data_IF_331691874726
#
_entry.id   IF_331691874726
#
_cell.length_a   1.000
_cell.length_b   1.000
_cell.length_c   1.000
_cell.angle_alpha   90.00
_cell.angle_beta   90.00
_cell.angle_gamma   90.00
#
_symmetry.space_group_name_H-M   'P 1'
#
loop_
_entity.id
_entity.type
_entity.pdbx_description
1 polymer ?
#
# COMPACT_ATOMS: atom_id res chain seq x y z
N UNK A 1 -27.83 9.20 -2.03
CA UNK A 1 -26.57 8.89 -0.54
C UNK A 1 -25.01 9.00 -1.11
N UNK A 2 -24.63 9.96 -0.79
CA UNK A 2 -22.67 10.33 -0.88
C UNK A 2 -21.97 9.32 -0.77
N UNK A 3 -21.04 9.03 -1.05
CA UNK A 3 -19.67 8.02 -0.89
C UNK A 3 -19.68 8.25 0.55
N UNK A 4 -19.99 9.32 1.43
CA UNK A 4 -19.67 9.56 2.34
C UNK A 4 -20.62 8.70 3.06
N UNK A 5 -21.48 9.15 3.28
CA UNK A 5 -22.66 8.28 4.08
C UNK A 5 -22.79 7.15 3.92
N UNK A 6 -22.79 6.93 2.69
CA UNK A 6 -22.27 4.93 2.40
C UNK A 6 -21.14 4.46 3.40
N UNK A 7 -20.38 5.13 3.35
CA UNK A 7 -18.91 4.15 4.02
C UNK A 7 -19.37 4.69 5.66
N UNK A 8 -20.09 5.41 6.17
CA UNK A 8 -20.45 5.78 7.62
C UNK A 8 -21.56 4.53 7.92
N UNK A 9 -22.37 4.28 7.01
CA UNK A 9 -23.47 3.19 6.66
C UNK A 9 -22.95 1.81 6.90
N UNK A 10 -21.92 1.49 6.26
CA UNK A 10 -21.32 -0.15 5.85
C UNK A 10 -20.20 0.48 7.08
N UNK A 11 -19.91 0.85 8.56
CA UNK A 11 -18.73 1.38 9.16
C UNK A 11 -19.85 0.83 10.04
N UNK A 12 -21.15 1.59 10.55
CA UNK A 12 -22.20 1.25 11.80
C UNK A 12 -22.82 0.13 11.14
N UNK A 13 -22.61 -0.62 9.97
CA UNK A 13 -23.47 -1.80 10.23
C UNK A 13 -22.63 -3.42 10.45
N UNK A 14 -21.09 -3.02 9.59
CA UNK A 14 -20.21 -4.20 9.81
C UNK A 14 -19.73 -4.35 11.49
N UNK A 15 -19.24 -3.14 12.12
CA UNK A 15 -18.89 -2.89 13.64
C UNK A 15 -18.85 -4.04 14.46
N UNK A 16 -20.30 -4.39 14.30
CA UNK A 16 -20.51 -5.22 15.95
C UNK A 16 -20.56 -6.63 15.74
N UNK A 17 -20.51 -6.81 14.10
CA UNK A 17 -19.95 -8.19 13.99
C UNK A 17 -18.62 -8.16 13.55
N UNK A 18 -17.19 -7.49 12.76
CA UNK A 18 -16.31 -7.24 13.36
C UNK A 18 -15.38 -7.29 14.66
N UNK A 19 -16.22 -6.50 15.57
CA UNK A 19 -15.70 -6.97 17.06
C UNK A 19 -16.39 -8.06 17.73
N UNK A 20 -17.22 -8.80 17.68
CA UNK A 20 -17.13 -10.21 18.19
C UNK A 20 -16.37 -10.73 18.08
N UNK A 21 -15.68 -11.05 16.36
CA UNK A 21 -14.42 -11.77 15.37
C UNK A 21 -13.50 -11.55 16.10
N UNK A 22 -12.94 -10.27 17.08
CA UNK A 22 -12.14 -9.44 18.05
C UNK A 22 -11.40 -9.24 16.73
N UNK A 23 -12.00 -8.53 15.74
CA UNK A 23 -11.11 -8.23 14.82
C UNK A 23 -12.08 -6.30 14.88
N UNK A 24 -11.24 -5.83 13.58
CA UNK A 24 -11.37 -4.00 13.64
C UNK A 24 -11.64 -4.12 12.34
N UNK A 25 -12.85 -2.84 12.04
CA UNK A 25 -12.62 -2.00 11.00
C UNK A 25 -11.33 -1.15 10.62
N UNK A 26 -10.81 -1.50 9.69
CA UNK A 26 -9.38 -0.91 8.95
C UNK A 26 -10.37 0.13 8.17
N UNK A 27 -11.05 0.39 7.33
CA UNK A 27 -11.70 1.08 6.11
C UNK A 27 -12.54 0.68 5.51
N UNK A 28 -13.23 1.51 4.96
CA UNK A 28 -14.52 1.09 3.64
C UNK A 28 -13.55 2.09 2.47
N UNK A 29 -13.59 1.20 1.18
CA UNK A 29 -13.27 1.84 -0.46
C UNK A 29 -14.86 1.72 -0.99
N UNK A 30 -15.04 2.69 -1.56
CA UNK A 30 -16.17 3.02 -2.53
C UNK A 30 -16.43 3.04 -4.00
N UNK A 31 -16.17 2.35 -4.40
CA UNK A 31 -16.13 2.69 -6.26
C UNK A 31 -16.99 2.84 -6.80
N UNK A 32 -17.37 4.17 -7.81
CA UNK A 32 -18.91 3.99 -9.14
C UNK A 32 -18.00 4.08 -10.21
N UNK A 33 -18.10 2.75 -10.77
CA UNK A 33 -17.57 2.34 -12.34
C UNK A 33 -18.30 1.90 -12.91
N UNK A 34 -19.60 2.05 -13.60
CA UNK A 34 -20.49 1.31 -14.08
C UNK A 34 -21.51 0.54 -12.49
N UNK A 35 -20.50 -0.36 -12.08
CA UNK A 35 -21.43 -0.70 -10.79
C UNK A 35 -20.69 -0.63 -9.67
N UNK A 36 -21.56 -0.42 -8.41
CA UNK A 36 -20.70 0.42 -7.23
C UNK A 36 -19.95 -0.66 -6.80
N UNK A 37 -19.26 -0.42 -5.98
CA UNK A 37 -17.95 -1.72 -5.30
C UNK A 37 -18.18 -0.97 -3.87
N UNK A 38 -18.31 -1.71 -3.10
CA UNK A 38 -18.28 -1.80 -1.65
C UNK A 38 -16.63 -2.74 -0.80
N UNK A 39 -15.95 -2.29 -0.57
CA UNK A 39 -14.74 -2.68 -0.09
C UNK A 39 -14.41 -2.55 1.06
N UNK A 40 -14.73 -3.91 2.04
CA UNK A 40 -14.83 -3.44 3.67
C UNK A 40 -13.22 -4.18 3.81
N UNK A 41 -12.28 -3.47 4.34
CA UNK A 41 -11.08 -3.66 4.84
C UNK A 41 -11.17 -3.85 6.56
N UNK A 42 -11.02 -5.00 6.67
CA UNK A 42 -10.39 -5.47 8.07
C UNK A 42 -9.20 -6.11 8.75
N UNK A 43 -8.84 -5.61 9.98
CA UNK A 43 -7.45 -6.22 10.16
C UNK A 43 -7.59 -6.17 12.06
N UNK A 44 -6.70 -7.04 12.31
CA UNK A 44 -6.48 -7.43 13.59
C UNK A 44 -6.13 -6.00 14.40
N UNK A 45 -6.96 -6.13 15.78
CA UNK A 45 -6.52 -4.78 16.44
C UNK A 45 -4.84 -4.89 17.25
N UNK A 46 -4.45 -3.79 16.99
CA UNK A 46 -2.85 -3.96 17.29
C UNK A 46 -2.84 -3.28 18.98
N UNK A 47 -2.23 -4.16 19.55
CA UNK A 47 -1.40 -3.85 20.92
C UNK A 47 -1.09 -2.70 21.05
N UNK A 48 -1.31 -1.39 21.44
CA UNK A 48 -0.28 -0.63 21.76
C UNK A 48 0.98 -1.40 22.52
N UNK A 49 1.95 -0.68 21.55
CA UNK A 49 3.40 -1.40 22.15
C UNK A 49 3.56 -0.51 23.68
N UNK A 50 3.69 -0.77 24.56
CA UNK A 50 3.96 -0.11 25.74
C UNK A 50 5.58 -0.09 25.61
N UNK A 51 6.13 1.25 25.72
CA UNK A 51 7.02 1.44 25.27
C UNK A 51 8.33 0.80 26.53
N UNK A 52 8.91 -0.42 25.58
CA UNK A 52 9.78 -1.08 26.27
C UNK A 52 11.41 -0.56 25.99
N UNK A 53 11.14 0.83 26.42
CA UNK A 53 12.54 1.46 26.40
C UNK A 53 12.95 2.11 27.44
N UNK A 54 12.50 1.80 28.58
CA UNK A 54 12.84 2.13 30.07
C UNK A 54 12.97 0.88 31.04
N UNK A 55 14.69 0.48 31.04
CA UNK A 55 15.26 0.05 32.54
C UNK A 55 16.26 -1.20 31.89
N UNK A 56 17.43 -0.56 31.72
CA UNK A 56 18.60 -1.19 32.48
C UNK A 56 18.15 -2.10 33.75
N UNK A 57 18.91 -3.08 34.16
CA UNK A 57 19.52 -3.37 35.06
C UNK A 57 21.35 -3.49 35.16
N UNK A 58 21.94 -2.78 35.56
CA UNK A 58 22.82 -2.39 36.36
C UNK A 58 22.47 -3.78 37.37
N UNK A 59 23.07 -4.82 38.08
CA UNK A 59 23.29 -5.91 38.89
C UNK A 59 24.62 -6.52 39.05
N UNK A 60 25.73 -6.11 39.17
CA UNK A 60 26.89 -7.14 39.99
C UNK A 60 26.19 -8.41 40.67
N UNK A 61 26.88 -9.07 40.27
CA UNK A 61 27.76 -10.42 40.92
C UNK A 61 28.65 -10.96 41.10
N UNK A 62 29.74 -10.92 41.77
CA UNK A 62 30.94 -11.77 40.92
C UNK A 62 31.11 -12.48 42.44
N UNK A 63 31.11 -13.72 42.39
CA UNK A 63 31.69 -14.73 42.99
C UNK A 63 31.40 -16.55 42.43
N UNK A 64 32.29 -16.99 42.15
CA UNK A 64 32.64 -18.51 42.23
C UNK A 64 33.30 -19.17 43.66
N UNK A 65 32.56 -20.23 44.32
CA UNK A 65 33.10 -21.35 45.03
C UNK A 65 33.40 -22.67 44.35
N UNK A 66 34.71 -23.17 44.62
CA UNK A 66 34.71 -24.46 44.13
C UNK A 66 34.07 -25.72 45.45
N UNK A 67 34.05 -26.72 44.62
CA UNK A 67 33.55 -28.08 45.42
C UNK A 67 33.02 -29.28 44.78
N UNK A 68 33.86 -29.68 44.55
CA UNK A 68 33.86 -31.56 44.20
C UNK A 68 32.93 -32.75 44.56
N UNK A 69 31.93 -33.36 44.05
CA UNK A 69 32.06 -35.08 44.67
C UNK A 69 31.23 -35.74 43.84
N UNK A 70 31.58 -36.95 43.65
CA UNK A 70 31.58 -38.12 42.93
C UNK A 70 29.97 -38.72 43.73
N UNK A 71 29.36 -39.58 42.40
CA UNK A 71 28.89 -41.00 42.83
C UNK A 71 27.49 -41.53 42.42
N UNK A 72 27.58 -42.27 40.87
CA UNK A 72 26.69 -43.58 41.25
C UNK A 72 25.30 -43.37 41.72
N UNK A 73 24.16 -43.76 41.08
CA UNK A 73 23.54 -44.87 39.65
C UNK A 73 22.24 -44.32 40.00
N UNK A 74 21.45 -45.37 39.07
CA UNK A 74 20.68 -45.28 37.96
C UNK A 74 18.92 -45.26 37.83
N UNK A 75 18.24 -45.02 37.04
CA UNK A 75 16.43 -45.44 36.93
C UNK A 75 15.22 -44.53 37.58
N UNK A 76 15.22 -43.60 36.90
CA UNK A 76 13.97 -43.85 36.84
C UNK A 76 13.68 -43.05 35.93
N UNK A 77 12.49 -43.71 34.69
CA UNK A 77 11.90 -43.38 33.68
C UNK A 77 10.57 -42.35 33.88
N UNK A 78 10.91 -40.98 33.44
CA UNK A 78 10.09 -40.19 33.57
C UNK A 78 9.73 -40.44 32.44
N UNK A 79 8.35 -40.20 31.60
CA UNK A 79 8.53 -39.58 30.16
C UNK A 79 8.02 -37.93 30.27
N UNK A 80 9.10 -37.82 29.44
CA UNK A 80 9.44 -36.50 29.24
C UNK A 80 8.09 -35.60 28.75
N UNK A 81 7.36 -35.03 29.88
CA UNK A 81 6.17 -34.10 29.11
C UNK A 81 6.98 -32.62 28.78
N UNK A 82 7.79 -32.67 27.99
CA UNK A 82 7.92 -31.14 27.43
C UNK A 82 6.74 -30.92 26.16
N UNK A 83 6.05 -30.79 26.84
CA UNK A 83 4.71 -30.19 25.79
C UNK A 83 5.32 -28.28 26.35
N UNK A 84 6.72 -28.07 25.58
CA UNK A 84 6.87 -26.44 25.08
C UNK A 84 6.23 -26.70 23.85
N UNK A 85 5.10 -26.20 23.94
CA UNK A 85 3.95 -25.98 22.28
C UNK A 85 4.29 -24.17 22.56
N UNK A 86 5.23 -23.53 21.52
CA UNK A 86 4.65 -21.97 21.58
C UNK A 86 3.31 -22.03 21.40
N UNK A 87 2.83 -20.79 22.58
CA UNK A 87 1.70 -20.44 22.52
C UNK A 87 1.47 -19.98 20.70
N UNK A 88 0.29 -20.13 20.26
CA UNK A 88 0.20 -19.73 18.90
C UNK A 88 0.08 -18.32 18.83
N UNK A 89 1.40 -17.96 18.23
CA UNK A 89 1.23 -16.79 17.29
C UNK A 89 0.44 -16.17 17.11
N UNK A 90 -0.20 -14.97 17.54
CA UNK A 90 -0.85 -13.84 17.39
C UNK A 90 -1.41 -13.82 16.32
N UNK A 91 -2.80 -14.26 15.48
CA UNK A 91 -3.05 -13.90 14.28
C UNK A 91 -2.79 -12.32 13.37
N UNK A 92 -1.90 -12.94 12.73
CA UNK A 92 -1.17 -11.51 11.57
C UNK A 92 -2.44 -10.50 10.73
N UNK A 93 -3.79 -11.27 10.70
CA UNK A 93 -4.32 -10.96 9.49
C UNK A 93 -5.83 -11.71 9.97
N UNK A 94 -6.93 -11.21 9.38
CA UNK A 94 -8.03 -11.93 9.47
C UNK A 94 -8.20 -13.75 8.85
N UNK A 95 -8.87 -13.94 8.84
CA UNK A 95 -8.76 -15.90 8.49
C UNK A 95 -10.30 -15.46 7.23
N UNK A 96 -10.43 -16.16 6.18
CA UNK A 96 -10.93 -16.49 5.11
C UNK A 96 -12.96 -16.62 5.82
N UNK A 97 -12.67 -17.48 6.48
CA UNK A 97 -14.31 -17.73 7.57
C UNK A 97 -14.28 -16.33 8.39
N UNK A 98 -13.71 -15.32 8.89
CA UNK A 98 -14.03 -14.44 9.24
C UNK A 98 -14.46 -13.40 8.81
N UNK A 99 -13.91 -12.78 7.11
CA UNK A 99 -13.91 -12.01 5.92
C UNK A 99 -15.31 -12.91 5.37
N UNK A 100 -15.73 -13.67 5.54
CA UNK A 100 -16.68 -14.70 4.84
C UNK A 100 -18.31 -13.99 5.76
N UNK A 101 -18.09 -14.57 7.25
CA UNK A 101 -19.01 -14.30 7.92
C UNK A 101 -19.31 -12.74 8.00
N UNK A 102 -18.13 -11.89 8.12
CA UNK A 102 -18.47 -10.47 8.08
C UNK A 102 -19.40 -10.34 6.57
N UNK A 103 -19.19 -10.60 5.66
CA UNK A 103 -19.59 -10.70 4.21
C UNK A 103 -20.56 -10.82 4.31
N UNK A 104 -21.87 -11.98 4.80
CA UNK A 104 -22.77 -12.63 4.67
C UNK A 104 -23.82 -11.49 5.93
N UNK A 105 -23.26 -11.37 7.03
CA UNK A 105 -23.92 -10.46 7.80
C UNK A 105 -23.95 -8.89 7.33
N UNK A 106 -22.88 -8.42 6.76
CA UNK A 106 -23.30 -7.37 6.22
C UNK A 106 -24.15 -6.91 4.91
N UNK A 107 -24.45 -7.85 3.87
CA UNK A 107 -24.98 -7.91 3.08
C UNK A 107 -26.31 -7.83 3.17
N UNK A 108 -26.50 -8.91 4.42
CA UNK A 108 -28.16 -8.54 4.49
C UNK A 108 -28.42 -7.34 5.24
N UNK A 109 -27.57 -6.78 6.36
CA UNK A 109 -27.98 -5.44 6.79
C UNK A 109 -28.24 -4.50 5.64
N UNK A 110 -27.48 -3.84 4.59
CA UNK A 110 -27.51 -3.39 3.63
C UNK A 110 -28.42 -3.50 2.80
N UNK A 111 -29.14 -4.87 2.36
CA UNK A 111 -30.32 -4.98 2.02
C UNK A 111 -31.34 -4.56 3.02
N UNK A 112 -31.44 -5.09 4.10
CA UNK A 112 -32.94 -4.60 5.39
C UNK A 112 -33.26 -2.59 5.37
N UNK A 113 -31.34 -2.52 5.33
CA UNK A 113 -31.41 -1.16 5.50
C UNK A 113 -31.87 -0.01 3.89
N UNK A 114 -31.79 -0.85 3.26
CA UNK A 114 -32.20 0.16 1.71
C UNK A 114 -30.81 0.56 1.21
N UNK A 115 -29.57 0.60 1.68
CA UNK A 115 -28.62 1.37 1.63
C UNK A 115 -28.16 1.74 0.03
N UNK A 116 -27.94 0.60 -0.26
CA UNK A 116 -27.42 1.04 -1.94
C UNK A 116 -28.81 0.57 -2.93
N UNK A 117 -29.22 1.24 -3.27
CA UNK A 117 -30.01 1.38 -4.56
C UNK A 117 -29.88 0.77 -6.20
N UNK A 118 -28.77 0.42 -6.24
CA UNK A 118 -28.24 0.18 -7.66
C UNK A 118 -28.02 -1.56 -7.37
N UNK A 119 -27.19 -2.32 -8.22
CA UNK A 119 -26.88 -3.26 -7.95
C UNK A 119 -24.87 -3.09 -7.67
N UNK A 120 -24.66 -3.89 -6.91
CA UNK A 120 -23.58 -3.58 -6.33
C UNK A 120 -22.27 -5.00 -5.62
N UNK A 121 -21.31 -4.64 -5.77
CA UNK A 121 -20.20 -6.11 -5.33
C UNK A 121 -19.80 -4.98 -3.65
N UNK A 122 -20.17 -6.11 -3.00
CA UNK A 122 -19.59 -5.84 -1.54
C UNK A 122 -17.86 -7.14 -1.30
N UNK A 123 -16.70 -6.58 -1.01
CA UNK A 123 -15.99 -7.08 -1.27
C UNK A 123 -15.31 -7.42 0.44
N UNK A 124 -15.04 -8.12 1.23
CA UNK A 124 -13.96 -8.18 2.64
C UNK A 124 -13.13 -8.49 2.61
N UNK A 125 -12.13 -7.88 2.81
CA UNK A 125 -10.36 -8.10 2.69
C UNK A 125 -9.84 -7.64 3.70
N UNK A 126 -8.41 -8.40 4.19
CA UNK A 126 -7.31 -7.66 5.19
C UNK A 126 -6.75 -6.46 4.22
N UNK A 127 -6.14 -5.39 5.04
CA UNK A 127 -5.34 -4.38 3.82
C UNK A 127 -4.20 -5.24 3.42
N UNK A 128 -3.39 -6.37 3.93
CA UNK A 128 -2.66 -7.11 3.21
C UNK A 128 -0.75 -6.27 3.41
N UNK A 129 -0.60 -6.71 2.38
CA UNK A 129 0.94 -6.25 2.31
C UNK A 129 1.04 -4.46 2.44
N UNK A 130 0.53 -4.28 1.10
CA UNK A 130 0.45 -3.18 0.94
C UNK A 130 -1.02 -2.23 1.78
N UNK A 131 -0.74 -2.06 2.78
CA UNK A 131 -1.37 -1.21 3.48
C UNK A 131 -1.73 -0.11 2.94
N UNK A 132 -3.20 -0.02 2.51
CA UNK A 132 -4.24 1.27 2.35
C UNK A 132 -4.50 2.41 3.64
N UNK A 133 -3.99 2.97 4.04
CA UNK A 133 -4.58 4.31 5.12
C UNK A 133 -5.97 4.83 4.75
N UNK A 134 -6.45 5.07 5.81
CA UNK A 134 -7.43 5.49 6.01
C UNK A 134 -7.79 6.96 7.16
N UNK A 135 -7.07 6.34 8.34
CA UNK A 135 -6.64 7.34 9.11
C UNK A 135 -5.04 8.06 9.57
N UNK A 136 -4.63 9.10 9.94
CA UNK A 136 -3.18 9.47 10.09
C UNK A 136 -3.11 8.19 11.54
N UNK A 137 -3.90 7.75 12.48
CA UNK A 137 -4.08 7.19 13.35
C UNK A 137 -3.38 5.60 12.97
N UNK A 138 -3.59 5.38 11.81
CA UNK A 138 -3.30 3.88 11.32
C UNK A 138 -1.71 3.88 10.63
N UNK A 139 -1.32 5.58 10.07
CA UNK A 139 0.05 5.18 9.79
C UNK A 139 0.79 5.56 11.21
N UNK A 140 0.64 5.89 12.06
CA UNK A 140 1.97 5.73 13.08
C UNK A 140 2.77 4.74 13.48
N UNK A 141 2.03 3.61 13.31
CA UNK A 141 2.80 2.11 13.56
C UNK A 141 3.61 1.75 12.88
N UNK A 142 3.60 2.64 11.38
CA UNK A 142 4.93 2.25 10.23
C UNK A 142 5.79 3.68 10.11
N UNK A 143 6.06 4.27 10.96
CA UNK A 143 6.87 5.61 11.23
C UNK A 143 8.63 4.64 10.56
N UNK A 144 9.69 4.89 9.98
CA UNK A 144 10.52 4.32 9.22
C UNK A 144 9.80 3.37 8.18
N UNK A 145 8.74 2.78 7.47
CA UNK A 145 8.35 2.42 6.53
C UNK A 145 7.74 3.60 5.08
N UNK A 146 7.88 2.58 3.85
CA UNK A 146 8.09 3.79 2.49
C UNK A 146 6.54 3.40 2.66
N UNK A 147 6.31 4.74 2.33
CA UNK A 147 4.72 5.28 2.04
C UNK A 147 4.57 5.83 0.93
N UNK A 148 3.47 5.34 -0.21
CA UNK A 148 3.04 6.68 -1.51
C UNK A 148 2.01 7.06 -1.16
N UNK A 149 2.03 8.56 -1.19
CA UNK A 149 0.90 9.52 -1.16
C UNK A 149 0.40 10.13 -1.78
N UNK A 150 -0.75 9.76 -2.27
CA UNK A 150 -1.68 10.54 -3.63
C UNK A 150 -2.27 11.24 -3.57
N UNK A 151 -1.48 12.96 -4.10
CA UNK A 151 -2.29 14.52 -3.57
C UNK A 151 -3.50 14.06 -4.55
N UNK A 152 -4.51 14.92 -4.04
CA UNK A 152 -5.57 15.83 -4.79
C UNK A 152 -5.03 16.94 -6.11
N UNK A 153 -4.20 18.06 -5.95
CA UNK A 153 -3.57 18.57 -6.21
C UNK A 153 -1.86 18.62 -5.82
N UNK A 154 -1.33 19.22 -6.98
CA UNK A 154 0.51 19.27 -6.83
C UNK A 154 0.88 19.99 -5.60
N UNK A 155 1.93 19.32 -4.81
CA UNK A 155 2.47 19.76 -3.92
C UNK A 155 3.80 19.89 -4.19
N UNK A 156 4.39 21.09 -3.90
CA UNK A 156 5.93 21.29 -3.76
C UNK A 156 6.81 20.85 -3.31
N UNK A 157 8.03 20.53 -3.34
CA UNK A 157 9.00 20.15 -2.26
C UNK A 157 9.05 21.71 -1.48
N UNK A 158 9.69 21.44 -0.18
CA UNK A 158 10.15 22.86 0.85
C UNK A 158 11.03 23.51 0.57
N UNK A 159 12.13 22.46 -0.53
CA UNK A 159 13.43 23.13 -1.29
C UNK A 159 13.06 23.67 -2.33
N UNK A 160 13.71 25.20 -2.71
CA UNK A 160 13.22 25.49 -3.85
C UNK A 160 14.50 25.54 -4.85
N UNK A 161 15.65 24.65 -4.50
CA UNK A 161 16.68 24.29 -5.37
C UNK A 161 16.76 22.43 -5.49
N UNK A 162 15.46 22.08 -4.67
CA UNK A 162 15.13 20.61 -5.18
C UNK A 162 14.84 20.73 -6.64
N UNK A 163 15.50 20.08 -7.54
CA UNK A 163 14.93 19.84 -8.98
C UNK A 163 13.92 18.90 -9.05
N UNK A 164 12.52 19.66 -8.87
CA UNK A 164 11.47 18.78 -8.79
C UNK A 164 10.57 19.44 -8.89
N UNK A 165 9.64 20.10 -9.83
CA UNK A 165 8.28 20.60 -9.98
C UNK A 165 7.30 20.04 -8.89
N UNK A 166 6.23 20.90 -9.12
CA UNK A 166 5.19 20.04 -7.88
C UNK A 166 4.65 19.00 -8.46
N UNK A 167 4.67 17.85 -7.41
CA UNK A 167 3.92 16.62 -7.99
C UNK A 167 2.22 16.13 -6.87
N UNK A 168 2.05 14.99 -7.66
CA UNK A 168 1.00 14.74 -6.80
C UNK A 168 0.89 13.18 -6.51
N UNK A 169 1.90 12.47 -7.05
CA UNK A 169 2.65 11.39 -5.75
C UNK A 169 3.88 11.61 -5.42
N UNK A 170 3.62 11.27 -3.77
CA UNK A 170 4.75 11.46 -3.18
C UNK A 170 5.23 9.77 -2.69
N UNK A 171 6.54 9.71 -2.60
CA UNK A 171 7.11 8.32 -2.19
C UNK A 171 7.87 8.60 -1.17
N UNK A 172 8.04 7.74 -0.07
CA UNK A 172 9.04 8.42 1.22
C UNK A 172 9.22 7.15 1.94
N UNK A 173 10.18 7.60 3.22
CA UNK A 173 9.80 7.05 4.35
C UNK A 173 9.05 7.73 5.51
N UNK A 174 8.44 7.60 5.71
CA UNK A 174 7.00 8.06 6.84
C UNK A 174 8.88 8.47 7.75
N UNK A 175 8.44 9.33 8.21
CA UNK A 175 9.15 10.13 9.62
C UNK A 175 8.56 10.90 10.81
N UNK A 176 7.50 11.06 10.31
CA UNK A 176 6.41 11.97 11.67
C UNK A 176 5.12 11.32 11.06
N UNK A 177 4.15 11.59 11.85
CA UNK A 177 2.60 11.37 11.67
C UNK A 177 2.61 12.43 12.99
N UNK A 178 1.34 13.75 12.38
CA UNK A 178 1.38 14.56 13.23
C UNK A 178 -0.21 14.24 13.42
N UNK A 179 -0.53 15.75 14.05
CA UNK A 179 -2.14 15.50 14.23
C UNK A 179 -3.25 15.91 12.86
N UNK A 180 -2.89 17.03 11.52
CA UNK A 180 -3.19 17.31 11.07
C UNK A 180 -2.27 16.96 9.09
N UNK A 181 -1.62 16.22 9.40
CA UNK A 181 -1.01 15.19 8.67
C UNK A 181 0.34 14.42 8.57
N UNK A 182 1.14 14.24 7.91
CA UNK A 182 2.26 13.09 8.05
C UNK A 182 3.56 13.84 7.33
N UNK A 183 5.12 13.27 7.93
CA UNK A 183 6.32 13.89 7.01
C UNK A 183 6.79 12.71 6.09
N UNK A 184 6.96 12.94 5.27
CA UNK A 184 7.92 12.02 4.47
C UNK A 184 9.46 12.50 4.06
N UNK A 185 10.24 11.48 4.21
CA UNK A 185 11.81 11.55 3.15
C UNK A 185 11.75 11.58 1.94
N UNK A 186 12.02 11.93 0.96
CA UNK A 186 11.98 11.62 -0.36
C UNK A 186 12.33 10.41 -0.63
N UNK A 187 11.99 9.56 -1.28
CA UNK A 187 12.90 8.20 -1.69
C UNK A 187 12.17 7.85 -3.52
N UNK A 188 13.58 7.53 -3.73
CA UNK A 188 13.04 7.04 -5.56
C UNK A 188 13.02 5.48 -4.91
N UNK A 189 12.39 4.60 -5.89
CA UNK A 189 12.66 3.23 -5.82
C UNK A 189 12.95 3.20 -7.00
N UNK A 190 13.59 2.08 -7.44
CA UNK A 190 14.74 1.76 -8.85
C UNK A 190 13.27 0.13 -9.11
N UNK A 191 14.01 0.34 -10.70
CA UNK A 191 13.07 -1.22 -10.78
C UNK A 191 13.57 -2.25 -10.30
N UNK A 192 14.48 -2.30 -9.80
CA UNK A 192 14.64 -3.55 -8.80
C UNK A 192 14.66 -3.44 -7.44
N UNK A 193 13.75 -3.01 -7.38
CA UNK A 193 13.03 -2.80 -5.79
C UNK A 193 14.23 -2.06 -4.79
N UNK A 194 15.25 -1.58 -5.19
CA UNK A 194 15.57 -0.68 -4.05
C UNK A 194 15.11 0.77 -3.74
N UNK A 195 15.28 1.18 -2.70
CA UNK A 195 15.18 2.39 -1.94
C UNK A 195 16.01 3.28 -2.30
N UNK A 196 16.43 4.32 -2.82
CA UNK A 196 17.35 5.22 -2.60
C UNK A 196 17.06 6.59 -2.27
N UNK A 197 17.70 7.24 -1.07
CA UNK A 197 17.43 8.41 -0.62
C UNK A 197 17.12 9.27 -1.96
N UNK A 198 16.31 10.77 -2.21
CA UNK A 198 16.59 11.20 -3.11
C UNK A 198 16.96 12.68 -2.32
N UNK A 199 17.74 12.61 -1.20
CA UNK A 199 18.37 13.98 -0.42
C UNK A 199 17.55 14.95 -0.73
N UNK A 200 16.44 14.97 -0.54
CA UNK A 200 15.77 16.22 -0.52
C UNK A 200 14.91 16.22 1.04
N UNK A 201 14.35 17.82 1.30
CA UNK A 201 13.92 17.65 2.52
C UNK A 201 12.87 17.01 2.89
N UNK A 202 12.28 16.30 3.95
CA UNK A 202 11.65 16.04 4.34
C UNK A 202 10.54 17.20 3.98
N UNK A 203 8.88 16.26 3.23
CA UNK A 203 8.05 16.73 2.89
C UNK A 203 6.58 16.60 3.94
N UNK A 204 6.01 17.96 4.58
CA UNK A 204 4.96 17.85 5.18
C UNK A 204 3.64 17.86 4.30
N UNK A 205 2.96 16.73 4.26
CA UNK A 205 1.68 16.24 3.70
C UNK A 205 0.43 16.55 4.57
N UNK A 206 -0.32 17.47 4.30
CA UNK A 206 -1.76 17.60 5.15
C UNK A 206 -2.92 16.77 4.65
N UNK A 207 -3.12 15.93 5.55
CA UNK A 207 -3.89 14.30 5.39
C UNK A 207 -5.58 15.16 4.42
N UNK A 208 -5.88 16.16 4.61
CA UNK A 208 -6.73 16.49 4.12
C UNK A 208 -6.24 16.84 2.10
N UNK A 209 -5.51 16.97 2.63
CA UNK A 209 -4.25 16.84 0.59
C UNK A 209 -4.41 15.97 0.08
N UNK A 210 -4.48 14.41 0.73
CA UNK A 210 -4.30 13.30 0.65
C UNK A 210 -5.77 12.80 0.31
N UNK A 211 -5.52 12.22 -0.88
CA UNK A 211 -6.50 11.51 -2.04
C UNK A 211 -6.63 10.09 -1.51
N UNK A 212 -5.39 9.69 -1.67
CA UNK A 212 -4.81 7.80 -1.12
C UNK A 212 -3.86 7.84 -0.75
N UNK A 213 -3.54 7.57 0.92
CA UNK A 213 -1.92 6.39 1.38
C UNK A 213 -1.65 5.42 1.21
N UNK A 214 -1.25 5.20 0.76
CA UNK A 214 -0.39 3.30 0.84
C UNK A 214 1.09 3.09 1.35
N UNK A 215 1.17 1.59 2.66
CA UNK A 215 2.49 1.46 2.46
C UNK A 215 2.94 0.80 1.39
N UNK A 216 4.42 0.74 0.96
CA UNK A 216 4.77 0.15 -0.17
C UNK A 216 5.19 -1.06 0.91
N UNK A 217 5.06 -2.30 -0.10
CA UNK A 217 5.98 -2.96 0.43
C UNK A 217 7.26 -3.82 -0.84
N UNK A 218 8.41 -3.47 -0.43
CA UNK A 218 9.37 -3.80 -1.21
C UNK A 218 9.68 -4.95 -1.23
N UNK A 219 9.54 -5.60 -2.38
CA UNK A 219 10.68 -7.04 -2.73
C UNK A 219 11.56 -6.61 -3.16
N UNK A 220 12.84 -6.93 -2.58
CA UNK A 220 13.84 -6.97 -3.47
C UNK A 220 14.02 -8.25 -3.77
N UNK A 221 14.60 -8.15 -5.33
CA UNK A 221 14.45 -9.43 -6.14
C UNK A 221 15.48 -10.34 -5.96
N UNK A 222 15.73 -11.20 -5.72
CA UNK A 222 16.99 -11.97 -5.50
C UNK A 222 17.95 -12.13 -6.88
N UNK A 223 19.03 -11.53 -6.14
CA UNK A 223 20.18 -11.82 -7.21
C UNK A 223 20.62 -12.55 -7.48
N UNK A 224 20.13 -12.89 -9.34
CA UNK A 224 20.82 -13.98 -9.93
C UNK A 224 22.33 -14.83 -9.23
N UNK A 225 22.59 -15.69 -9.11
CA UNK A 225 24.13 -15.34 -8.62
C UNK A 225 24.35 -15.81 -10.30
N UNK A 226 25.48 -15.22 -10.72
CA UNK A 226 26.24 -15.07 -11.77
C UNK A 226 26.26 -14.12 -12.88
N UNK A 227 25.76 -12.67 -12.66
CA UNK A 227 25.80 -12.19 -14.07
C UNK A 227 26.86 -11.09 -13.65
N UNK A 228 28.09 -10.97 -13.93
CA UNK A 228 29.05 -10.23 -14.02
C UNK A 228 28.72 -9.25 -14.68
N UNK A 229 28.91 -8.43 -14.58
CA UNK A 229 29.31 -6.55 -15.17
C UNK A 229 29.40 -6.79 -16.77
N UNK A 230 28.53 -6.87 -18.10
CA UNK A 230 29.33 -6.74 -19.07
C UNK A 230 30.01 -5.60 -19.10
N UNK A 231 31.39 -5.43 -19.95
CA UNK A 231 32.07 -4.98 -20.33
C UNK A 231 31.41 -4.43 -21.30
N UNK A 232 30.90 -3.53 -21.95
CA UNK A 232 30.70 -2.52 -23.12
C UNK A 232 31.48 -2.70 -24.00
N UNK A 233 31.14 -3.47 -24.97
CA UNK A 233 32.12 -3.57 -26.11
C UNK A 233 32.22 -2.12 -26.65
N UNK A 234 34.06 -2.16 -27.33
CA UNK A 234 34.35 -0.82 -27.40
C UNK A 234 34.04 -1.33 -29.01
N UNK A 235 33.73 -0.06 -29.53
CA UNK A 235 32.87 0.28 -31.20
C UNK A 235 34.33 -0.29 -32.17
N UNK A 236 33.68 -0.69 -32.98
CA UNK A 236 34.77 -0.71 -34.54
C UNK A 236 34.36 -0.33 -35.32
N UNK A 237 35.23 0.59 -35.91
CA UNK A 237 35.21 1.68 -36.99
C UNK A 237 34.84 0.63 -38.19
N UNK A 238 33.82 1.28 -39.25
CA UNK A 238 33.50 0.80 -40.41
C UNK A 238 33.54 1.69 -41.60
N UNK A 239 34.66 1.48 -42.70
CA UNK A 239 35.04 2.60 -43.45
C UNK A 239 34.26 3.10 -44.43
N UNK A 240 34.84 3.94 -45.20
CA UNK A 240 34.00 4.89 -45.99
C UNK A 240 34.13 3.95 -47.22
N UNK A 241 32.71 4.40 -48.20
CA UNK A 241 32.72 3.98 -49.64
C UNK A 241 31.06 5.01 -50.54
N UNK A 242 31.87 5.93 -51.43
CA UNK A 242 31.00 6.54 -52.22
C UNK A 242 30.12 5.70 -53.39
N UNK A 243 28.93 6.56 -53.53
CA UNK A 243 28.43 6.77 -54.50
C UNK A 243 27.07 6.03 -54.98
N UNK A 244 26.26 7.17 -55.81
CA UNK A 244 25.02 7.12 -56.58
C UNK A 244 24.04 7.73 -56.57
N UNK A 245 23.63 8.33 -57.38
CA UNK A 245 22.10 9.66 -57.59
C UNK A 245 20.98 8.72 -58.00
N UNK A 246 20.10 9.01 -57.97
CA UNK A 246 18.89 9.92 -58.99
C UNK A 246 17.27 10.11 -58.16
N UNK A 247 16.91 11.44 -58.08
CA UNK A 247 15.47 11.62 -58.79
C UNK A 247 14.41 11.32 -58.32
N UNK A 248 13.49 11.71 -58.23
CA UNK A 248 12.29 12.41 -57.92
C UNK A 248 10.85 11.53 -59.12
N UNK A 249 9.93 11.29 -57.95
CA UNK A 249 8.39 11.52 -58.75
C UNK A 249 7.40 11.33 -57.03
N UNK A 250 6.72 12.14 -56.41
CA UNK A 250 5.52 13.24 -56.83
C UNK A 250 4.23 12.57 -57.23
N UNK A 251 3.32 13.05 -56.27
CA UNK A 251 2.12 12.88 -56.89
C UNK A 251 1.41 11.79 -55.67
N UNK A 252 -0.05 11.42 -55.30
CA UNK A 252 -1.30 12.55 -55.12
C UNK A 252 -2.07 12.65 -54.25
N UNK A 253 -2.55 14.04 -53.26
CA UNK A 253 -4.19 14.23 -53.58
C UNK A 253 -5.09 13.73 -52.85
N UNK A 254 -6.32 13.24 -52.25
CA UNK A 254 -6.50 14.58 -51.54
C UNK A 254 -7.62 14.98 -50.48
N UNK A 255 -7.60 16.13 -50.40
CA UNK A 255 -8.82 16.78 -49.46
C UNK A 255 -9.57 17.22 -50.34
N UNK A 256 -11.16 17.27 -50.24
CA UNK A 256 -12.22 17.99 -50.63
C UNK A 256 -13.37 18.10 -49.80
N UNK A 257 -13.49 19.69 -49.61
CA UNK A 257 -15.04 20.13 -48.40
C UNK A 257 -16.19 19.71 -49.39
N UNK A 258 -17.07 19.44 -48.80
CA UNK A 258 -18.47 19.52 -49.64
C UNK A 258 -19.77 20.37 -48.72
N UNK A 259 -19.87 21.17 -49.07
CA UNK A 259 -20.88 22.73 -48.28
C UNK A 259 -22.37 21.85 -48.78
N UNK A 260 -23.26 22.01 -47.88
CA UNK A 260 -24.69 21.88 -48.69
C UNK A 260 -26.00 22.34 -47.61
N UNK A 261 -26.23 23.26 -48.32
CA UNK A 261 -27.30 24.15 -48.28
C UNK A 261 -28.18 24.04 -49.52
N UNK A 262 -29.89 23.45 -49.38
CA UNK A 262 -30.75 23.87 -50.30
C UNK A 262 -32.30 23.64 -49.68
N UNK A 263 -33.09 24.62 -49.37
CA UNK A 263 -34.23 24.38 -49.28
C UNK A 263 -34.92 23.21 -50.42
N UNK A 264 -36.06 23.07 -49.34
CA UNK A 264 -37.36 22.76 -50.10
C UNK A 264 -39.07 22.74 -49.42
N UNK A 265 -39.45 23.30 -49.75
CA UNK A 265 -41.14 23.61 -49.45
C UNK A 265 -42.13 22.84 -49.57
N UNK A 266 -43.26 22.07 -48.79
CA UNK A 266 -44.24 22.48 -49.11
C UNK A 266 -45.77 21.80 -47.90
N UNK A 267 -46.04 22.61 -47.60
CA UNK A 267 -47.40 22.94 -47.05
C UNK A 267 -48.86 21.64 -47.31
N UNK A 268 -49.81 21.97 -46.29
CA UNK A 268 -51.38 21.59 -46.95
C UNK A 268 -51.67 20.23 -45.68
N UNK A 269 -52.29 20.44 -44.81
CA UNK A 269 -53.88 21.18 -44.69
C UNK A 269 -53.76 21.25 -43.00
#
# INVERSE_FOLDING_TARGET
>A
MTDQTLRETVIRLAQPVVHSLGLVVWGVEIARAGRTLVRLFVDVPTAPQADEHQAAPDVMAVSPAAGISDGFAPSDFTPDESSDSPAPAAPTSATIEQCEEISRHLALALEVEDSIPDAYVLEVSTPGLSRLFFSLEQMARYVGDVVEARLHTPVASTDPAAHGGPRRIWRGTLTAVEEEGFVLAPVAISPEGDVEDENHPPVFLPWSSVRRATRMYIFKQPQKPGKKPGSKPRGKDAPAGKGGQTAKKKAASGKKTGNGVADNDHTAS
#
